data_IF_317660090974
#
_entry.id   IF_317660090974
#
_cell.length_a   1.000
_cell.length_b   1.000
_cell.length_c   1.000
_cell.angle_alpha   90.00
_cell.angle_beta   90.00
_cell.angle_gamma   90.00
#
_symmetry.space_group_name_H-M   'P 1'
#
loop_
_entity.id
_entity.type
_entity.pdbx_description
1 polymer ?
#
# COMPACT_ATOMS: atom_id res chain seq x y z
N UNK A 1 14.14 -39.80 18.70
CA UNK A 1 12.92 -40.28 18.23
C UNK A 1 11.68 -39.03 18.27
N UNK A 2 11.61 -38.47 19.53
CA UNK A 2 11.04 -37.23 20.08
C UNK A 2 11.16 -36.25 19.44
N UNK A 3 12.63 -35.38 19.15
CA UNK A 3 12.99 -33.86 18.93
C UNK A 3 12.56 -34.31 16.81
N UNK A 4 12.69 -35.26 16.42
CA UNK A 4 12.72 -35.37 14.90
C UNK A 4 10.83 -35.82 14.79
N UNK A 5 10.20 -36.14 15.46
CA UNK A 5 8.57 -35.75 15.08
C UNK A 5 8.60 -34.47 15.64
N UNK A 6 8.98 -33.49 16.40
CA UNK A 6 8.53 -32.21 16.70
C UNK A 6 8.96 -31.11 16.06
N UNK A 7 9.62 -31.77 14.97
CA UNK A 7 10.58 -30.76 14.01
C UNK A 7 9.60 -30.92 12.60
N UNK A 8 9.21 -32.37 12.61
CA UNK A 8 8.56 -32.43 11.49
C UNK A 8 6.92 -32.46 11.60
N UNK A 9 6.50 -31.97 13.15
CA UNK A 9 5.56 -31.16 12.57
C UNK A 9 5.03 -29.74 12.69
N UNK A 10 6.41 -28.91 13.20
CA UNK A 10 6.83 -28.03 12.99
C UNK A 10 7.77 -27.11 12.09
N UNK A 11 8.09 -27.75 11.18
CA UNK A 11 9.07 -27.78 9.87
C UNK A 11 8.39 -26.62 9.09
N UNK A 12 7.37 -26.54 8.82
CA UNK A 12 6.22 -25.24 8.37
C UNK A 12 6.47 -24.06 8.98
N UNK A 13 6.86 -24.29 10.69
CA UNK A 13 6.85 -22.76 11.31
C UNK A 13 8.41 -22.37 11.45
N UNK A 14 9.01 -23.31 11.03
CA UNK A 14 10.60 -22.90 11.66
C UNK A 14 10.94 -21.99 10.00
N UNK A 15 10.32 -23.09 9.13
CA UNK A 15 10.92 -22.40 7.79
C UNK A 15 10.23 -20.87 7.63
N UNK A 16 8.91 -20.70 7.60
CA UNK A 16 8.15 -19.57 7.89
C UNK A 16 9.16 -18.55 8.35
N UNK A 17 8.91 -19.18 10.05
CA UNK A 17 10.28 -17.83 11.08
C UNK A 17 11.32 -17.11 9.89
N UNK A 18 11.86 -18.40 9.55
CA UNK A 18 13.37 -18.36 8.84
C UNK A 18 13.18 -17.37 7.69
N UNK A 19 12.40 -17.28 6.93
CA UNK A 19 11.88 -16.77 6.10
C UNK A 19 11.55 -15.41 5.98
N UNK A 20 10.92 -14.97 7.67
CA UNK A 20 10.46 -13.76 8.00
C UNK A 20 11.83 -12.98 8.68
N UNK A 21 12.40 -13.85 9.54
CA UNK A 21 13.89 -13.10 9.55
C UNK A 21 14.59 -13.10 8.61
N UNK A 22 14.88 -13.38 7.42
CA UNK A 22 15.70 -13.15 6.44
C UNK A 22 14.98 -11.92 5.76
N UNK A 23 13.42 -11.86 5.63
CA UNK A 23 12.61 -10.82 4.82
C UNK A 23 12.81 -9.70 5.81
N UNK A 24 13.19 -9.78 6.71
CA UNK A 24 13.50 -8.27 7.87
C UNK A 24 14.64 -8.05 8.60
N UNK A 25 15.37 -8.50 7.86
CA UNK A 25 17.17 -8.87 8.30
C UNK A 25 17.30 -7.13 7.32
N UNK A 26 17.26 -6.73 6.39
CA UNK A 26 17.33 -5.71 5.55
C UNK A 26 17.02 -4.51 6.19
N UNK A 27 15.83 -4.60 7.10
CA UNK A 27 14.78 -3.84 7.58
C UNK A 27 15.85 -3.50 9.06
N UNK A 28 16.09 -4.62 9.58
CA UNK A 28 17.15 -4.17 11.07
C UNK A 28 18.34 -3.80 10.79
N UNK A 29 19.03 -3.89 9.62
CA UNK A 29 20.19 -3.10 8.90
C UNK A 29 19.71 -1.65 8.78
N UNK A 30 19.17 -1.53 8.20
CA UNK A 30 18.60 0.12 8.28
C UNK A 30 18.02 0.83 9.76
N UNK A 31 17.38 -0.11 10.32
CA UNK A 31 17.79 0.49 11.77
C UNK A 31 18.77 0.52 12.72
N UNK A 32 19.46 -0.37 12.42
CA UNK A 32 21.01 -0.57 13.39
C UNK A 32 21.56 0.81 12.35
N UNK A 33 21.69 0.74 11.13
CA UNK A 33 22.51 2.38 10.84
C UNK A 33 21.58 3.92 11.02
N UNK A 34 20.34 3.61 11.30
CA UNK A 34 19.74 4.76 11.99
C UNK A 34 20.38 5.78 13.07
N UNK A 35 21.61 4.57 13.65
CA UNK A 35 21.71 4.87 14.98
C UNK A 35 23.14 5.26 14.29
N UNK A 36 23.75 5.11 13.38
CA UNK A 36 25.61 5.41 13.40
C UNK A 36 25.38 6.67 12.90
N UNK A 37 26.57 6.80 13.29
CA UNK A 37 27.27 8.18 12.69
C UNK A 37 28.59 7.40 11.67
N UNK A 38 28.36 7.45 10.18
CA UNK A 38 29.57 7.31 9.03
C UNK A 38 31.03 7.82 9.36
N UNK A 39 31.89 7.58 9.15
CA UNK A 39 32.96 8.27 9.03
C UNK A 39 33.21 9.02 7.83
N UNK A 40 31.99 8.37 6.79
CA UNK A 40 32.27 8.66 5.43
C UNK A 40 30.86 8.38 4.75
N UNK A 41 30.26 8.70 4.35
CA UNK A 41 28.87 8.86 3.46
C UNK A 41 28.93 7.86 2.62
N UNK A 42 29.73 6.72 2.13
CA UNK A 42 30.02 5.85 1.20
C UNK A 42 30.18 4.59 1.77
N UNK A 43 30.59 4.76 3.24
CA UNK A 43 30.95 3.53 4.01
C UNK A 43 29.52 3.14 4.39
N UNK A 44 29.10 1.88 4.75
CA UNK A 44 27.91 1.22 5.16
C UNK A 44 28.50 0.25 6.51
N UNK A 45 29.66 1.04 7.12
CA UNK A 45 30.59 -0.02 8.56
C UNK A 45 29.85 1.16 9.85
N UNK A 46 29.52 0.46 10.76
CA UNK A 46 28.85 1.03 11.40
C UNK A 46 29.77 1.29 12.79
N UNK A 47 30.50 2.46 12.62
CA UNK A 47 31.61 3.36 13.28
C UNK A 47 31.06 4.22 14.79
N UNK A 48 30.23 4.40 15.22
CA UNK A 48 29.87 5.25 16.06
C UNK A 48 28.67 5.05 16.00
N UNK A 49 27.80 4.78 17.27
CA UNK A 49 26.48 4.76 17.90
C UNK A 49 26.14 6.31 18.53
N UNK A 50 25.14 6.93 17.42
CA UNK A 50 24.61 8.59 18.16
C UNK A 50 22.95 8.18 17.96
N UNK A 51 22.87 9.42 18.48
CA UNK A 51 21.21 9.75 18.58
C UNK A 51 20.90 10.99 17.56
N UNK A 52 21.66 11.48 17.43
CA UNK A 52 21.63 13.02 16.56
C UNK A 52 21.14 12.65 15.37
N UNK A 53 21.34 11.69 14.64
CA UNK A 53 19.95 11.61 13.59
C UNK A 53 18.60 11.53 13.73
N UNK A 54 18.28 10.99 15.25
CA UNK A 54 16.88 11.01 15.32
C UNK A 54 16.39 12.18 16.12
N UNK A 55 17.55 13.25 16.41
CA UNK A 55 16.76 14.33 17.03
C UNK A 55 16.83 15.71 15.80
N UNK A 56 17.42 15.11 14.95
CA UNK A 56 17.32 16.24 13.65
C UNK A 56 17.32 15.36 12.48
N UNK A 57 16.06 14.67 11.87
CA UNK A 57 15.90 13.67 10.73
C UNK A 57 16.00 14.79 9.75
N UNK A 58 15.63 16.10 9.75
CA UNK A 58 15.32 16.48 8.94
C UNK A 58 16.82 17.81 8.77
N UNK A 59 18.04 17.33 8.84
CA UNK A 59 19.06 18.04 8.70
C UNK A 59 19.34 18.52 7.12
N UNK A 60 19.18 17.41 6.55
CA UNK A 60 18.92 17.73 5.01
C UNK A 60 17.54 17.92 4.89
N UNK A 61 17.17 19.63 4.34
CA UNK A 61 16.05 20.30 4.26
C UNK A 61 15.60 18.99 3.07
N UNK A 62 15.65 19.29 1.56
CA UNK A 62 15.67 18.81 0.62
C UNK A 62 15.07 17.70 0.86
N UNK A 63 15.70 16.43 1.74
CA UNK A 63 15.12 14.97 1.70
C UNK A 63 13.53 14.59 2.74
N UNK A 64 13.39 16.05 3.70
CA UNK A 64 12.26 16.27 4.10
C UNK A 64 11.40 16.61 3.63
N UNK A 65 11.68 17.87 2.44
CA UNK A 65 10.86 18.53 1.47
C UNK A 65 10.48 17.08 0.37
N UNK A 66 11.31 15.92 0.18
CA UNK A 66 10.70 14.90 -1.11
C UNK A 66 9.58 13.93 0.10
N UNK A 67 9.87 13.66 1.01
CA UNK A 67 9.08 13.19 2.65
C UNK A 67 7.63 13.32 1.88
N UNK A 68 7.20 14.61 2.49
CA UNK A 68 5.98 15.54 2.44
C UNK A 68 5.83 15.68 1.55
N UNK A 69 6.57 15.53 -0.26
CA UNK A 69 5.87 15.82 -1.37
C UNK A 69 5.11 14.36 -1.77
N UNK A 70 5.98 12.84 -1.22
CA UNK A 70 5.71 11.98 -1.63
C UNK A 70 4.38 11.71 -0.45
N UNK A 71 3.85 12.17 0.71
CA UNK A 71 2.91 11.74 1.34
C UNK A 71 2.07 12.24 0.82
N UNK A 72 1.95 13.33 0.27
CA UNK A 72 1.18 14.41 -0.45
C UNK A 72 0.60 13.95 -1.51
N UNK A 73 1.44 13.28 -2.82
CA UNK A 73 0.85 12.37 -3.72
C UNK A 73 0.69 11.70 -3.34
N UNK A 74 0.56 10.61 -2.65
CA UNK A 74 0.21 8.94 -2.00
C UNK A 74 -0.96 9.32 -1.28
N UNK A 75 -1.16 10.67 -0.45
CA UNK A 75 -2.54 10.56 0.28
C UNK A 75 -3.59 10.82 -0.98
N UNK A 76 -3.41 12.36 -1.63
CA UNK A 76 -4.14 12.44 -3.04
C UNK A 76 -4.55 11.56 -4.05
N UNK A 77 -3.83 10.69 -4.23
CA UNK A 77 -3.72 9.33 -5.38
C UNK A 77 -4.11 8.31 -4.52
N UNK A 78 -4.54 8.04 -3.33
CA UNK A 78 -5.24 7.29 -2.36
C UNK A 78 -6.56 7.51 -2.72
N UNK A 79 -6.73 8.99 -2.17
CA UNK A 79 -8.27 9.22 -2.19
C UNK A 79 -8.81 9.23 -3.39
N UNK A 80 -8.48 9.85 -4.30
CA UNK A 80 -8.43 9.57 -5.59
C UNK A 80 -8.89 8.01 -6.08
N UNK A 81 -8.01 7.22 -6.03
CA UNK A 81 -8.40 6.09 -6.65
C UNK A 81 -9.16 5.05 -5.54
N UNK A 82 -9.17 5.19 -4.75
CA UNK A 82 -10.20 4.52 -3.69
C UNK A 82 -11.56 5.01 -3.98
N UNK A 83 -11.82 6.22 -3.68
CA UNK A 83 -12.95 7.03 -4.67
C UNK A 83 -13.52 5.99 -5.92
N UNK A 84 -12.98 6.30 -6.97
CA UNK A 84 -12.98 5.74 -7.79
C UNK A 84 -13.42 4.18 -8.40
N UNK A 85 -12.30 3.55 -7.47
CA UNK A 85 -11.96 2.40 -7.42
C UNK A 85 -12.94 1.51 -6.87
N UNK A 86 -13.70 2.41 -5.51
CA UNK A 86 -14.48 1.86 -5.04
C UNK A 86 -16.20 2.19 -5.60
N UNK A 87 -16.36 2.81 -6.61
CA UNK A 87 -17.17 2.90 -7.46
C UNK A 87 -17.59 2.20 -8.59
N UNK A 88 -16.30 1.99 -9.60
CA UNK A 88 -15.86 0.42 -10.69
C UNK A 88 -16.30 -0.46 -9.84
N UNK A 89 -15.77 -1.09 -8.39
CA UNK A 89 -16.04 -2.17 -8.06
C UNK A 89 -17.44 -2.72 -7.40
N UNK A 90 -18.11 -1.88 -7.60
CA UNK A 90 -19.56 -1.69 -7.03
C UNK A 90 -20.41 -1.75 -8.38
N UNK A 91 -19.74 -1.20 -9.17
CA UNK A 91 -20.49 -0.78 -10.58
C UNK A 91 -20.72 -2.37 -11.38
N UNK A 92 -19.42 -3.42 -11.18
CA UNK A 92 -19.05 -4.30 -12.19
C UNK A 92 -19.42 -5.36 -10.98
N UNK A 93 -19.80 -5.32 -9.71
CA UNK A 93 -20.60 -6.27 -8.59
C UNK A 93 -22.19 -6.32 -8.91
N UNK A 94 -21.91 -5.18 -8.91
CA UNK A 94 -23.86 -4.64 -8.07
C UNK A 94 -24.70 -4.64 -9.76
N UNK A 95 -24.00 -4.14 -10.81
CA UNK A 95 -25.02 -3.65 -12.20
C UNK A 95 -24.36 -4.82 -13.44
N UNK A 96 -25.09 -5.18 -14.10
CA UNK A 96 -25.08 -5.10 -15.34
C UNK A 96 -25.31 -4.69 -16.50
N UNK A 97 -24.25 -4.36 -16.95
CA UNK A 97 -24.09 -3.47 -18.26
C UNK A 97 -23.27 -3.59 -19.42
N UNK A 98 -23.54 -3.45 -20.50
CA UNK A 98 -22.61 -2.97 -21.90
C UNK A 98 -21.56 -2.68 -21.84
N UNK A 99 -20.79 -3.58 -22.04
CA UNK A 99 -18.92 -3.57 -21.78
C UNK A 99 -18.39 -4.07 -20.37
N UNK A 100 -19.24 -4.68 -19.64
CA UNK A 100 -18.85 -4.89 -18.26
C UNK A 100 -17.33 -5.79 -18.24
N UNK A 101 -17.11 -6.75 -19.45
CA UNK A 101 -16.00 -7.64 -19.75
C UNK A 101 -15.24 -6.47 -19.89
N UNK A 102 -14.89 -5.91 -21.13
CA UNK A 102 -14.02 -4.48 -21.43
C UNK A 102 -13.49 -4.12 -20.33
N UNK A 103 -14.29 -3.30 -19.34
CA UNK A 103 -13.93 -2.71 -18.00
C UNK A 103 -13.16 -4.14 -17.66
N UNK A 104 -13.38 -5.42 -17.30
CA UNK A 104 -13.05 -6.16 -16.36
C UNK A 104 -11.61 -6.14 -17.29
N UNK A 105 -11.20 -6.39 -18.08
CA UNK A 105 -10.45 -6.35 -19.00
C UNK A 105 -9.09 -5.58 -18.89
N UNK A 106 -10.10 -4.29 -18.78
CA UNK A 106 -8.93 -3.23 -18.79
C UNK A 106 -8.24 -3.12 -17.71
N UNK A 107 -8.81 -3.87 -16.38
CA UNK A 107 -8.71 -3.18 -15.02
C UNK A 107 -7.63 -4.55 -14.90
N UNK A 108 -7.72 -5.47 -15.16
CA UNK A 108 -6.72 -6.74 -15.06
C UNK A 108 -5.29 -6.25 -15.98
N UNK A 109 -5.53 -5.47 -17.50
CA UNK A 109 -4.64 -5.44 -17.75
C UNK A 109 -3.70 -4.63 -17.60
N UNK A 110 -4.15 -3.44 -16.98
CA UNK A 110 -3.43 -2.59 -15.88
C UNK A 110 -3.07 -2.76 -14.71
N UNK A 111 -2.85 -3.98 -14.19
CA UNK A 111 -2.45 -4.55 -13.14
C UNK A 111 -1.13 -5.50 -13.80
N UNK A 112 -1.70 -6.09 -15.06
CA UNK A 112 -0.14 -7.31 -15.61
C UNK A 112 0.42 -5.82 -16.88
N UNK A 113 0.38 -5.11 -16.64
CA UNK A 113 1.24 -4.10 -17.41
C UNK A 113 2.65 -3.52 -16.33
N UNK A 114 3.65 -3.58 -17.33
CA UNK A 114 5.28 -3.41 -16.01
C UNK A 114 4.98 -2.36 -15.77
N UNK A 115 5.19 -1.78 -14.85
CA UNK A 115 5.56 -0.58 -14.42
C UNK A 115 6.22 0.48 -15.31
N UNK A 116 7.29 0.13 -15.79
CA UNK A 116 7.92 1.07 -16.47
C UNK A 116 7.19 1.54 -18.21
N UNK A 117 6.71 0.42 -18.42
CA UNK A 117 6.22 0.79 -19.74
C UNK A 117 4.31 1.94 -19.55
N UNK A 118 3.92 1.55 -18.55
CA UNK A 118 3.11 2.19 -17.89
C UNK A 118 3.41 3.94 -17.78
N UNK A 119 4.51 3.64 -16.89
CA UNK A 119 5.60 5.41 -16.36
C UNK A 119 5.51 5.88 -18.03
N UNK A 120 6.30 4.99 -18.96
CA UNK A 120 6.74 5.93 -20.08
C UNK A 120 5.41 5.57 -21.07
N UNK A 121 4.37 5.15 -21.02
CA UNK A 121 3.25 5.74 -22.19
C UNK A 121 2.75 6.73 -21.48
N UNK A 122 2.51 7.01 -19.73
CA UNK A 122 1.96 8.42 -19.54
C UNK A 122 2.63 9.67 -19.69
N UNK A 123 4.53 9.47 -19.65
CA UNK A 123 5.02 10.66 -20.00
C UNK A 123 4.74 10.65 -21.47
N UNK A 124 4.49 9.66 -22.57
CA UNK A 124 4.46 10.20 -23.54
C UNK A 124 3.04 10.78 -23.98
N UNK A 125 1.82 10.08 -23.38
CA UNK A 125 0.82 10.89 -23.61
C UNK A 125 0.52 12.50 -22.94
N UNK A 126 1.32 12.08 -21.92
CA UNK A 126 1.74 13.84 -21.30
C UNK A 126 1.76 14.99 -22.16
N UNK A 127 3.38 14.25 -22.84
CA UNK A 127 3.81 15.37 -23.68
C UNK A 127 3.57 15.74 -24.96
N UNK A 128 2.52 14.62 -25.47
CA UNK A 128 1.87 14.66 -26.73
C UNK A 128 0.58 15.85 -26.46
N UNK A 129 -0.01 15.26 -25.46
CA UNK A 129 -0.80 16.63 -24.88
C UNK A 129 -0.47 18.04 -24.51
N UNK A 130 0.70 18.32 -24.37
CA UNK A 130 1.22 19.51 -23.97
C UNK A 130 1.17 19.66 -22.60
N UNK A 131 1.25 18.45 -21.90
CA UNK A 131 1.09 18.52 -20.34
C UNK A 131 2.51 18.63 -19.55
N UNK A 132 2.71 19.63 -18.86
CA UNK A 132 4.46 19.99 -18.17
C UNK A 132 4.28 18.97 -17.38
N UNK A 133 5.62 18.15 -17.51
CA UNK A 133 5.76 17.10 -16.07
C UNK A 133 5.63 18.02 -14.44
N UNK A 134 4.90 17.27 -13.74
CA UNK A 134 5.28 17.49 -12.16
C UNK A 134 4.74 17.05 -11.37
N UNK A 135 4.35 18.11 -10.10
CA UNK A 135 3.47 17.78 -8.68
C UNK A 135 2.14 16.29 -9.17
N UNK A 136 1.27 17.31 -10.30
CA UNK A 136 0.05 16.79 -10.83
C UNK A 136 0.18 15.57 -11.76
N UNK A 137 0.80 15.04 -12.61
CA UNK A 137 1.17 14.10 -13.90
C UNK A 137 1.87 13.45 -12.78
N UNK A 138 2.21 13.43 -12.04
CA UNK A 138 2.45 12.02 -10.88
C UNK A 138 1.24 11.86 -10.42
N UNK A 139 0.43 12.83 -9.74
CA UNK A 139 -0.40 12.29 -8.87
C UNK A 139 -1.76 11.56 -9.98
N UNK A 140 -1.95 11.94 -10.79
CA UNK A 140 -2.57 11.45 -12.19
C UNK A 140 -2.06 10.01 -12.37
N UNK A 141 -0.87 9.98 -12.48
CA UNK A 141 -0.02 8.53 -12.90
C UNK A 141 -0.25 7.95 -12.07
N UNK A 142 -0.11 8.20 -10.51
CA UNK A 142 -0.33 7.15 -9.55
C UNK A 142 -2.16 6.93 -9.19
N UNK A 143 -2.83 7.45 -9.62
CA UNK A 143 -3.95 7.32 -9.82
C UNK A 143 -4.83 6.14 -10.73
N UNK A 144 -3.99 6.69 -12.18
CA UNK A 144 -4.52 5.20 -12.54
C UNK A 144 -3.44 3.94 -12.66
N UNK A 145 -2.47 4.12 -11.74
CA UNK A 145 -1.52 2.82 -11.11
C UNK A 145 -2.41 2.35 -10.23
N UNK A 146 -2.77 2.91 -9.24
CA UNK A 146 -3.55 2.48 -7.86
C UNK A 146 -5.21 1.82 -8.36
N UNK A 147 -5.84 2.49 -9.18
CA UNK A 147 -7.41 2.57 -9.01
C UNK A 147 -7.57 0.93 -9.25
N UNK A 148 -7.05 0.26 -10.37
CA UNK A 148 -7.16 -1.01 -10.94
C UNK A 148 -6.68 -1.74 -8.95
N UNK A 149 -5.80 -1.70 -8.56
CA UNK A 149 -5.48 -2.95 -6.98
C UNK A 149 -6.88 -2.52 -6.46
N UNK A 150 -7.40 -0.99 -5.92
CA UNK A 150 -8.45 -0.69 -5.28
C UNK A 150 -9.53 -1.45 -5.61
N UNK A 151 -9.95 -1.33 -7.52
CA UNK A 151 -11.11 -1.98 -7.86
C UNK A 151 -11.11 -3.86 -7.45
N UNK A 152 -10.05 -4.48 -7.64
CA UNK A 152 -9.71 -5.40 -7.04
C UNK A 152 -10.11 -5.99 -5.87
N UNK A 153 -9.23 -5.39 -4.75
CA UNK A 153 -9.43 -5.63 -3.40
C UNK A 153 -10.98 -5.06 -3.06
N UNK A 154 -11.57 -4.21 -3.90
CA UNK A 154 -12.78 -4.01 -3.29
C UNK A 154 -14.22 -4.93 -4.14
N UNK A 155 -13.75 -4.89 -4.77
CA UNK A 155 -14.52 -6.18 -5.39
C UNK A 155 -14.62 -8.05 -4.91
N UNK A 156 -13.53 -8.23 -4.40
CA UNK A 156 -13.20 -9.61 -3.76
C UNK A 156 -14.03 -9.13 -2.28
N UNK A 157 -13.72 -8.27 -1.53
CA UNK A 157 -14.66 -7.88 -0.59
C UNK A 157 -16.09 -8.00 -0.69
N UNK A 158 -16.65 -7.24 -1.47
CA UNK A 158 -18.11 -7.41 -1.93
C UNK A 158 -18.55 -8.89 -2.62
N UNK A 159 -17.40 -9.13 -3.63
CA UNK A 159 -17.97 -10.49 -3.43
C UNK A 159 -18.40 -11.91 -2.77
N UNK A 160 -17.48 -11.66 -1.21
CA UNK A 160 -17.23 -12.48 -0.43
C UNK A 160 -18.99 -11.82 0.31
N UNK A 161 -19.68 -10.89 0.55
CA UNK A 161 -20.58 -10.56 0.90
C UNK A 161 -22.23 -11.09 0.79
N UNK A 162 -22.74 -11.89 1.61
CA UNK A 162 -23.88 -12.56 1.79
C UNK A 162 -24.90 -11.60 0.90
N UNK A 163 -25.76 -11.59 0.11
CA UNK A 163 -26.42 -10.30 -0.41
C UNK A 163 -28.06 -10.67 0.54
N UNK A 164 -28.34 -11.62 1.00
CA UNK A 164 -29.52 -12.11 1.62
C UNK A 164 -29.75 -11.04 2.43
N UNK A 165 -28.59 -10.06 3.24
CA UNK A 165 -28.55 -9.30 4.26
C UNK A 165 -28.97 -7.87 3.74
N UNK A 166 -29.00 -7.43 2.40
CA UNK A 166 -29.21 -6.65 1.48
C UNK A 166 -30.80 -6.95 1.23
N UNK A 167 -31.24 -7.96 0.83
CA UNK A 167 -32.91 -8.44 0.53
C UNK A 167 -33.30 -8.50 1.84
N UNK A 168 -32.98 -8.93 2.96
CA UNK A 168 -33.80 -9.28 4.87
C UNK A 168 -34.26 -7.77 4.72
N UNK A 169 -33.19 -6.64 4.29
CA UNK A 169 -33.54 -5.46 5.05
C UNK A 169 -34.45 -4.39 4.43
N UNK A 170 -34.28 -4.79 2.87
CA UNK A 170 -35.83 -4.32 1.85
C UNK A 170 -36.63 -4.91 2.18
N UNK A 171 -36.94 -5.81 2.40
CA UNK A 171 -37.89 -6.91 3.42
C UNK A 171 -38.40 -5.92 4.70
N UNK A 172 -38.12 -5.95 5.13
CA UNK A 172 -37.55 -4.71 6.34
C UNK A 172 -38.66 -3.42 5.89
N UNK A 173 -38.28 -2.96 4.68
CA UNK A 173 -39.06 -1.47 4.20
C UNK A 173 -37.78 -0.83 4.37
N UNK A 174 -36.32 -1.31 4.14
CA UNK A 174 -35.33 -0.23 4.25
C UNK A 174 -35.67 -0.15 2.84
N UNK A 175 -35.31 1.34 2.46
CA UNK A 175 -35.33 1.67 1.24
C UNK A 175 -33.52 1.65 0.56
N UNK A 176 -33.34 1.04 -0.75
CA UNK A 176 -31.72 1.19 -1.47
C UNK A 176 -30.94 1.85 -0.72
N UNK A 177 -31.37 3.23 -0.34
CA UNK A 177 -30.27 4.02 0.76
C UNK A 177 -29.59 3.59 2.01
N UNK A 178 -30.68 3.29 2.46
CA UNK A 178 -30.82 2.88 3.75
C UNK A 178 -29.97 1.42 4.53
N UNK A 179 -30.19 0.58 2.82
CA UNK A 179 -29.63 -0.81 3.14
C UNK A 179 -28.19 -0.16 2.51
N UNK A 180 -27.85 0.45 1.87
CA UNK A 180 -26.36 0.71 1.12
C UNK A 180 -25.81 1.84 2.58
N UNK A 181 -26.42 2.20 3.25
CA UNK A 181 -25.60 3.21 3.95
C UNK A 181 -25.80 2.25 5.52
N UNK A 182 -26.31 1.44 5.82
CA UNK A 182 -26.75 0.62 7.16
C UNK A 182 -26.06 -0.60 7.13
N UNK A 183 -26.06 -1.33 6.38
CA UNK A 183 -25.42 -2.71 5.45
C UNK A 183 -24.55 -2.72 4.79
N UNK A 184 -24.96 -2.58 3.61
CA UNK A 184 -23.32 -2.48 2.86
C UNK A 184 -22.00 -1.53 3.21
N UNK A 185 -22.43 -0.79 3.09
CA UNK A 185 -21.13 0.45 3.03
C UNK A 185 -20.20 -0.16 4.70
N UNK A 186 -20.81 -0.56 5.66
CA UNK A 186 -20.17 -1.08 6.79
C UNK A 186 -19.53 -2.33 6.84
N UNK A 187 -20.10 -3.20 5.97
CA UNK A 187 -19.80 -4.68 5.98
C UNK A 187 -18.26 -4.46 4.55
N UNK A 188 -18.38 -3.66 4.10
CA UNK A 188 -17.30 -3.49 2.63
C UNK A 188 -15.92 -2.67 3.06
N UNK A 189 -16.63 -1.83 4.17
CA UNK A 189 -15.59 -0.38 4.89
C UNK A 189 -14.21 -1.34 5.60
N UNK A 190 -14.14 -2.13 6.01
CA UNK A 190 -12.95 -2.55 6.14
C UNK A 190 -11.97 -3.58 5.09
N UNK A 191 -13.10 -3.41 3.71
CA UNK A 191 -12.13 -3.89 2.36
C UNK A 191 -11.60 -2.37 1.93
N UNK A 192 -12.31 -1.43 1.87
CA UNK A 192 -12.07 -0.18 1.38
C UNK A 192 -11.25 0.43 2.21
N UNK A 193 -10.80 0.54 3.50
CA UNK A 193 -9.85 0.70 3.87
C UNK A 193 -8.26 0.01 3.64
N UNK A 194 -8.89 -1.41 3.42
CA UNK A 194 -7.45 -2.39 3.39
C UNK A 194 -7.30 -1.54 1.87
N UNK A 195 -8.01 -1.37 0.97
CA UNK A 195 -7.85 -0.97 -0.75
C UNK A 195 -6.60 0.51 -0.61
N UNK A 196 -7.59 1.05 0.52
CA UNK A 196 -6.95 2.65 0.64
C UNK A 196 -5.39 2.61 1.09
N UNK A 197 -5.16 1.53 2.14
CA UNK A 197 -3.63 1.35 2.53
C UNK A 197 -3.03 0.90 1.79
N UNK A 198 -3.24 -0.23 1.20
CA UNK A 198 -2.86 -0.74 -0.28
C UNK A 198 -1.94 0.51 -0.89
N UNK A 199 -3.14 1.52 -2.29
CA UNK A 199 -2.90 2.43 -2.92
C UNK A 199 -1.82 3.30 -2.25
N UNK A 200 -2.20 3.50 -0.83
CA UNK A 200 -0.69 4.39 -0.46
C UNK A 200 0.22 4.06 -0.76
N UNK A 201 0.40 2.47 0.32
CA UNK A 201 1.51 2.29 0.08
C UNK A 201 2.26 2.10 -1.29
N UNK A 202 1.83 1.64 -2.16
CA UNK A 202 1.75 1.80 -3.66
C UNK A 202 2.30 3.04 -4.06
N UNK A 203 1.52 4.00 -3.94
CA UNK A 203 2.17 5.23 -4.27
C UNK A 203 3.16 5.75 -3.56
N UNK A 204 3.38 5.30 -2.55
CA UNK A 204 4.21 6.39 -1.55
C UNK A 204 6.02 5.78 -2.13
N UNK A 205 6.24 4.51 -2.12
CA UNK A 205 6.74 3.34 -2.96
C UNK A 205 7.63 3.73 -3.78
N UNK A 206 6.85 4.35 -4.84
CA UNK A 206 7.03 4.05 -6.36
C UNK A 206 8.14 4.93 -6.56
N UNK A 207 8.85 4.58 -7.23
CA UNK A 207 10.09 5.07 -8.06
C UNK A 207 9.98 5.13 -9.34
N UNK A 208 9.57 4.09 -10.57
CA UNK A 208 9.52 3.91 -11.56
C UNK A 208 8.56 4.89 -12.22
N UNK A 209 7.35 4.37 -11.92
CA UNK A 209 5.87 5.74 -12.75
C UNK A 209 6.57 7.39 -12.56
N UNK A 210 7.02 7.52 -11.43
CA UNK A 210 7.34 8.92 -10.26
C UNK A 210 8.45 9.03 -11.47
N UNK A 211 9.24 8.85 -11.80
CA UNK A 211 10.43 8.98 -12.01
C UNK A 211 10.11 9.58 -13.96
N UNK A 212 9.74 8.42 -14.30
CA UNK A 212 9.35 9.43 -15.92
C UNK A 212 7.97 10.67 -15.79
N UNK A 213 7.73 10.99 -14.87
CA UNK A 213 6.13 11.86 -14.84
C UNK A 213 6.46 12.95 -14.08
N UNK A 214 7.67 13.17 -13.01
CA UNK A 214 7.81 13.94 -12.24
C UNK A 214 8.22 15.51 -12.43
N UNK A 215 8.89 15.45 -13.76
CA UNK A 215 9.68 16.93 -13.99
C UNK A 215 10.22 17.05 -13.13
N UNK A 216 10.01 18.51 -12.54
CA UNK A 216 11.51 18.98 -11.35
C UNK A 216 10.99 18.65 -9.96
N UNK A 217 9.74 17.58 -9.70
CA UNK A 217 9.02 17.13 -8.59
C UNK A 217 10.28 16.01 -8.14
N UNK A 218 10.69 15.75 -6.61
CA UNK A 218 11.95 15.07 -6.19
C UNK A 218 10.61 14.46 -5.34
N UNK A 219 10.27 13.36 -5.52
CA UNK A 219 9.38 12.53 -4.32
C UNK A 219 11.03 11.51 -3.37
N UNK A 220 10.30 11.25 -2.43
CA UNK A 220 11.29 10.50 -1.10
C UNK A 220 12.19 9.24 -1.95
N UNK A 221 11.96 8.39 -2.83
CA UNK A 221 12.07 7.35 -3.45
C UNK A 221 13.32 7.52 -4.34
N UNK A 222 12.63 8.62 -5.40
CA UNK A 222 13.73 9.21 -5.61
C UNK A 222 14.83 10.15 -5.31
N UNK A 223 14.98 10.87 -4.04
CA UNK A 223 16.07 11.21 -3.29
C UNK A 223 16.52 10.15 -3.06
N UNK A 224 16.16 9.09 -2.82
CA UNK A 224 16.89 7.55 -1.82
C UNK A 224 17.45 7.63 -2.92
N UNK A 225 16.94 7.07 -4.12
CA UNK A 225 18.07 6.69 -5.24
C UNK A 225 18.96 7.48 -5.64
N UNK A 226 18.69 8.93 -5.56
CA UNK A 226 19.63 10.00 -6.20
C UNK A 226 20.75 9.77 -5.04
N UNK A 227 20.75 9.30 -3.25
CA UNK A 227 21.69 9.61 -2.21
C UNK A 227 22.52 8.27 -2.59
N UNK A 228 21.90 7.73 -2.94
CA UNK A 228 22.63 5.79 -3.19
C UNK A 228 23.83 5.91 -4.04
N UNK A 229 23.52 6.93 -5.24
CA UNK A 229 24.75 7.12 -6.08
C UNK A 229 26.03 8.14 -5.45
N UNK A 230 25.66 9.23 -4.69
CA UNK A 230 26.86 9.92 -4.17
C UNK A 230 27.04 9.72 -2.69
N UNK A 231 26.32 8.65 -1.90
CA UNK A 231 26.37 8.47 -0.68
C UNK A 231 24.96 8.99 0.26
N UNK A 232 24.36 7.95 1.31
CA UNK A 232 23.32 8.18 1.77
C UNK A 232 23.59 8.74 3.12
N UNK A 233 22.78 10.07 3.17
CA UNK A 233 22.81 10.37 4.49
C UNK A 233 22.45 9.46 5.51
N UNK A 234 22.44 9.41 7.06
CA UNK A 234 22.48 8.63 7.68
C UNK A 234 20.94 8.92 8.13
N UNK A 235 20.35 10.06 7.85
CA UNK A 235 18.93 10.24 8.42
C UNK A 235 17.83 9.93 7.12
N UNK A 236 18.06 9.37 6.01
CA UNK A 236 17.59 8.47 5.19
C UNK A 236 17.03 6.90 6.04
N UNK A 237 18.42 6.47 6.71
CA UNK A 237 17.84 5.24 7.72
C UNK A 237 17.13 5.21 8.46
N UNK A 238 16.80 6.57 9.48
CA UNK A 238 15.82 6.97 10.41
C UNK A 238 14.71 7.46 9.76
N UNK A 239 14.14 8.27 8.27
CA UNK A 239 12.82 8.27 8.46
C UNK A 239 12.45 6.85 7.46
N UNK A 240 13.60 5.80 7.12
CA UNK A 240 12.95 4.35 6.64
C UNK A 240 12.63 3.51 7.80
N UNK A 241 13.65 4.07 8.78
CA UNK A 241 13.13 3.05 10.09
C UNK A 241 12.13 3.05 10.48
N UNK A 242 11.37 4.77 10.83
CA UNK A 242 10.45 5.70 11.41
C UNK A 242 9.26 4.99 10.27
N UNK A 243 9.27 4.73 9.48
CA UNK A 243 7.92 4.28 8.43
C UNK A 243 7.50 3.18 8.17
N UNK A 244 8.92 2.41 8.66
CA UNK A 244 8.55 0.34 9.21
C UNK A 244 8.15 0.69 10.40
N UNK A 245 8.26 0.92 11.55
CA UNK A 245 7.95 1.56 12.83
C UNK A 245 6.32 1.63 12.66
N UNK A 246 5.78 2.52 12.12
CA UNK A 246 4.57 2.97 11.68
C UNK A 246 4.02 1.93 10.87
N UNK A 247 4.26 1.67 9.69
CA UNK A 247 3.69 0.22 9.42
C UNK A 247 3.59 -1.02 10.34
N UNK A 248 4.18 -1.55 11.17
CA UNK A 248 4.35 -2.42 12.00
C UNK A 248 2.95 -2.33 12.95
N UNK A 249 3.13 -0.99 13.79
CA UNK A 249 1.94 -0.55 14.56
C UNK A 249 0.99 -0.31 14.20
N UNK A 250 0.54 -0.21 12.76
CA UNK A 250 -0.51 0.05 12.35
C UNK A 250 -1.26 -1.46 11.97
N UNK A 251 -0.69 -2.41 11.64
CA UNK A 251 -0.64 -3.91 11.39
C UNK A 251 -0.83 -5.02 12.31
N UNK A 252 0.11 -4.29 13.82
CA UNK A 252 -0.55 -4.66 15.21
C UNK A 252 -1.44 -4.33 15.61
N UNK A 253 -2.00 -2.95 15.71
CA UNK A 253 -3.11 -1.97 16.44
C UNK A 253 -4.27 -3.50 15.47
N UNK A 254 -4.73 -3.22 13.80
CA UNK A 254 -5.71 -3.96 13.15
C UNK A 254 -5.95 -5.55 13.53
N UNK A 255 -4.62 -6.18 13.87
CA UNK A 255 -4.53 -7.18 14.25
C UNK A 255 -5.04 -7.82 15.97
N UNK A 256 -4.71 -6.68 16.67
CA UNK A 256 -5.30 -6.66 17.74
C UNK A 256 -7.33 -6.52 18.43
N UNK A 257 -7.60 -5.61 17.38
CA UNK A 257 -9.12 -5.52 17.00
C UNK A 257 -9.51 -6.77 16.23
N UNK A 258 -8.79 -7.31 15.61
CA UNK A 258 -9.75 -8.50 14.83
C UNK A 258 -9.95 -9.29 15.81
N UNK A 259 -8.89 -9.90 16.72
CA UNK A 259 -9.05 -10.88 17.65
C UNK A 259 -10.11 -10.73 18.30
N UNK A 260 -10.35 -9.49 18.83
CA UNK A 260 -11.88 -8.86 19.65
C UNK A 260 -13.16 -9.25 18.92
N UNK A 261 -13.67 -9.92 18.22
CA UNK A 261 -14.78 -10.68 17.18
C UNK A 261 -15.15 -11.85 18.15
N UNK A 262 -16.15 -12.01 18.61
CA UNK A 262 -16.25 -13.49 19.09
C UNK A 262 -16.86 -14.46 17.91
N UNK A 263 -15.71 -15.35 18.19
CA UNK A 263 -15.78 -16.77 17.14
C UNK A 263 -17.62 -17.08 17.64
N UNK A 264 -18.83 -16.75 16.34
CA UNK A 264 -19.78 -17.59 16.67
C UNK A 264 -19.51 -18.63 16.46
N UNK A 265 -20.74 -19.38 17.55
CA UNK A 265 -20.64 -20.86 17.42
C UNK A 265 -20.65 -21.88 16.36
N UNK A 266 -19.94 -22.38 16.22
CA UNK A 266 -20.36 -23.70 15.06
C UNK A 266 -21.34 -24.17 15.49
N UNK A 267 -22.66 -24.20 15.11
CA UNK A 267 -23.71 -24.72 15.36
C UNK A 267 -23.34 -26.59 14.99
N UNK A 268 -23.15 -27.61 16.12
CA UNK A 268 -23.17 -28.97 15.26
C UNK A 268 -23.81 -29.41 13.71
N UNK A 269 -23.78 -29.98 12.95
CA UNK A 269 -24.73 -30.10 12.14
C UNK A 269 -24.86 -31.32 12.23
N UNK A 270 -26.45 -31.82 12.91
CA UNK A 270 -27.33 -32.99 13.05
C UNK A 270 -26.56 -34.21 12.01
N UNK A 271 -26.33 -35.13 12.29
CA UNK A 271 -25.99 -36.46 11.54
C UNK A 271 -27.36 -36.99 11.13
#
# INVERSE_FOLDING_TARGET
MRIARWLADRWVLIVALLVLGYLALPNLVVAALSFNRPSNRLSYDFDEFTLDNWRRPCATSDMCDAVVRSVQIGFLATVLATVLGTLMAFALVRHRFRGRAGVNVLVFLSLATPELVMGTSLLALFVSAGVPQGFWTVVISHVVFCVSFVVVTVKARLAGMDRRLEEAAMDLYASEWQTFRRITLPLVLPGIVAAALLAFSLSFDDFIVTNFNAGTTVTFPMYVWGAAQRGIPPQVNVIGTAMFAIALLLVGLTSLRGRRAPRVARTPTPR
#
